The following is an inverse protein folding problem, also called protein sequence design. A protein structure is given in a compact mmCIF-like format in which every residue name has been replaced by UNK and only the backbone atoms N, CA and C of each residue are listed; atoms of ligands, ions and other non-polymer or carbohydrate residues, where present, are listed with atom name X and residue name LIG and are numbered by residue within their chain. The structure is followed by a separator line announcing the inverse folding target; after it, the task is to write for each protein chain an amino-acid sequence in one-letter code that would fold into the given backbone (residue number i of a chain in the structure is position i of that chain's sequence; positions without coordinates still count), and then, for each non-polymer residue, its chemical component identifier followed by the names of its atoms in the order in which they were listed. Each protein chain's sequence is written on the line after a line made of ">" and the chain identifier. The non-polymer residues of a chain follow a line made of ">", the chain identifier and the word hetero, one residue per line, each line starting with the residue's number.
data_IF_647336871788
#
_entry.id   IF_647336871788
#
_cell.length_a   1.000
_cell.length_b   1.000
_cell.length_c   1.000
_cell.angle_alpha   90.00
_cell.angle_beta   90.00
_cell.angle_gamma   90.00
#
_symmetry.space_group_name_H-M   'P 1'
#
loop_
_entity.id
_entity.type
_entity.pdbx_description
1 polymer ?
#
# COMPACT_ATOMS: atom_id res chain seq x y z
N UNK A 1 -26.63 16.72 15.44
CA UNK A 1 -26.50 18.28 16.13
C UNK A 1 -25.59 19.01 15.53
N UNK A 2 -25.84 20.38 15.55
CA UNK A 2 -24.71 21.64 14.64
C UNK A 2 -25.40 22.34 16.03
N UNK A 3 -23.83 23.15 16.33
CA UNK A 3 -23.92 24.24 17.46
C UNK A 3 -22.85 24.83 16.57
N UNK A 4 -22.94 26.32 16.60
CA UNK A 4 -21.90 27.09 15.94
C UNK A 4 -21.01 27.10 14.67
N UNK A 5 -22.09 26.12 13.74
CA UNK A 5 -21.93 25.93 12.08
C UNK A 5 -21.02 24.46 12.18
N UNK A 6 -21.00 24.03 13.23
CA UNK A 6 -19.94 22.75 13.44
C UNK A 6 -21.20 21.22 13.94
N UNK A 7 -20.65 20.42 13.02
CA UNK A 7 -21.57 19.39 13.28
C UNK A 7 -20.98 18.23 13.73
N UNK A 8 -21.79 18.06 15.38
CA UNK A 8 -21.33 17.21 16.04
C UNK A 8 -21.58 15.74 15.60
N UNK A 9 -20.55 14.46 15.62
CA UNK A 9 -20.47 13.28 15.12
C UNK A 9 -21.21 13.29 16.04
N UNK A 10 -21.97 11.48 16.07
CA UNK A 10 -22.64 10.54 17.09
C UNK A 10 -21.49 9.64 18.11
N UNK A 11 -20.92 9.88 18.69
CA UNK A 11 -20.23 9.08 19.44
C UNK A 11 -20.71 7.65 20.15
N UNK A 12 -22.13 7.80 19.73
CA UNK A 12 -22.97 6.14 20.25
C UNK A 12 -22.58 5.21 18.99
N UNK A 13 -22.56 5.83 17.86
CA UNK A 13 -22.36 5.50 15.98
C UNK A 13 -21.61 5.21 16.06
N UNK A 14 -20.44 5.93 16.40
CA UNK A 14 -18.91 6.02 16.55
C UNK A 14 -18.19 4.70 17.17
N UNK A 15 -18.36 4.37 18.68
CA UNK A 15 -18.24 3.12 19.57
C UNK A 15 -18.67 1.84 18.57
N UNK A 16 -20.00 2.12 18.48
CA UNK A 16 -20.55 0.37 17.91
C UNK A 16 -20.10 0.48 16.51
N UNK A 17 -19.77 1.26 15.32
CA UNK A 17 -19.47 0.95 14.15
C UNK A 17 -17.69 0.27 14.27
N UNK A 18 -16.87 1.23 15.45
CA UNK A 18 -15.53 0.81 15.48
C UNK A 18 -15.40 -0.40 16.04
N UNK A 19 -16.10 -1.05 16.69
CA UNK A 19 -16.01 -2.54 17.56
C UNK A 19 -16.83 -3.03 16.08
N UNK A 20 -17.19 -2.78 15.10
CA UNK A 20 -17.60 -3.93 14.51
C UNK A 20 -16.83 -3.96 13.29
N UNK A 21 -15.49 -3.01 12.90
CA UNK A 21 -14.66 -2.66 12.37
C UNK A 21 -13.62 -3.02 12.85
N UNK A 22 -13.78 -3.42 14.31
CA UNK A 22 -12.31 -4.32 15.35
C UNK A 22 -12.62 -5.82 15.03
N UNK A 23 -13.84 -6.25 15.02
CA UNK A 23 -14.13 -7.77 15.04
C UNK A 23 -13.92 -8.11 13.36
N UNK A 24 -14.09 -7.22 12.51
CA UNK A 24 -14.08 -8.06 11.10
C UNK A 24 -12.41 -7.61 10.98
N UNK A 25 -11.41 -6.62 11.52
CA UNK A 25 -10.46 -6.66 11.06
C UNK A 25 -9.27 -7.62 12.01
N UNK A 26 -9.87 -8.06 13.03
CA UNK A 26 -9.39 -9.14 13.95
C UNK A 26 -9.26 -9.90 13.15
N UNK A 27 -10.43 -11.00 12.54
CA UNK A 27 -10.66 -11.93 11.28
C UNK A 27 -9.98 -12.13 10.21
N UNK A 28 -9.82 -10.58 9.31
CA UNK A 28 -9.18 -10.75 8.44
C UNK A 28 -7.22 -10.93 8.74
N UNK A 29 -6.93 -10.73 9.46
CA UNK A 29 -5.65 -10.64 10.26
C UNK A 29 -5.16 -11.77 11.02
N UNK A 30 -5.71 -12.48 11.70
CA UNK A 30 -5.90 -13.96 12.24
C UNK A 30 -5.90 -14.48 10.92
N UNK A 31 -6.56 -14.73 9.89
CA UNK A 31 -6.57 -15.38 8.66
C UNK A 31 -5.32 -15.50 7.95
N UNK A 32 -4.61 -14.39 8.27
CA UNK A 32 -2.65 -14.25 7.83
C UNK A 32 -2.96 -12.71 6.32
N UNK A 33 -3.94 -12.28 6.07
CA UNK A 33 -4.09 -11.26 5.76
C UNK A 33 -3.45 -10.04 6.09
N UNK A 34 -2.42 -8.99 5.40
CA UNK A 34 -2.18 -7.70 5.59
C UNK A 34 -2.97 -7.07 5.29
N UNK A 35 -3.33 -5.94 6.33
CA UNK A 35 -4.06 -4.47 5.93
C UNK A 35 -3.11 -3.56 5.88
N UNK A 36 -3.88 -2.99 4.82
CA UNK A 36 -2.88 -1.82 4.13
C UNK A 36 -3.65 -0.56 4.84
N UNK A 37 -2.69 0.63 5.36
CA UNK A 37 -3.12 1.31 5.93
C UNK A 37 -3.16 2.71 4.85
N UNK A 38 -3.68 3.63 5.02
CA UNK A 38 -3.44 4.92 3.73
C UNK A 38 -4.03 5.97 4.46
N UNK A 39 -3.22 7.41 4.12
CA UNK A 39 -3.39 8.39 4.84
C UNK A 39 -2.45 9.52 3.73
N UNK A 40 -2.45 10.68 3.52
CA UNK A 40 -2.15 11.43 2.62
C UNK A 40 -1.84 12.88 3.61
N UNK A 41 -2.96 12.82 5.06
CA UNK A 41 -2.95 14.32 5.16
C UNK A 41 -2.30 14.61 6.28
N UNK A 42 -1.51 16.01 6.30
CA UNK A 42 -0.27 16.27 6.84
C UNK A 42 -0.77 15.79 8.32
N UNK A 43 -1.49 15.93 8.70
CA UNK A 43 -1.79 15.65 10.60
C UNK A 43 -1.89 14.12 10.73
N UNK A 44 -2.20 13.38 9.79
CA UNK A 44 -2.55 12.11 10.08
C UNK A 44 -1.10 10.99 9.51
N UNK A 45 -0.02 11.82 8.83
CA UNK A 45 1.05 11.12 8.31
C UNK A 45 2.50 10.04 9.67
N UNK A 46 2.92 11.32 10.71
CA UNK A 46 3.59 10.72 11.64
C UNK A 46 2.62 10.15 12.41
N UNK A 47 1.41 9.93 12.92
CA UNK A 47 0.99 9.38 13.90
C UNK A 47 0.69 7.80 12.79
N UNK A 48 0.50 7.84 11.75
CA UNK A 48 0.34 6.52 10.87
C UNK A 48 1.76 5.59 11.00
N UNK A 49 2.88 6.63 10.95
CA UNK A 49 4.03 5.50 11.04
C UNK A 49 4.36 5.31 12.06
N UNK A 50 4.24 6.06 13.33
CA UNK A 50 4.44 5.93 14.43
C UNK A 50 3.58 4.52 15.07
N UNK A 51 2.32 4.72 14.71
CA UNK A 51 1.32 3.77 15.24
C UNK A 51 1.57 2.51 14.85
N UNK A 52 2.04 2.09 13.67
CA UNK A 52 2.46 1.38 12.55
C UNK A 52 3.40 0.28 12.41
N UNK A 53 4.68 0.87 13.18
CA UNK A 53 5.76 0.68 13.22
C UNK A 53 6.02 -0.69 13.81
N UNK A 54 5.33 -0.98 15.12
CA UNK A 54 5.60 -2.18 16.09
C UNK A 54 4.67 -3.56 15.53
N UNK A 55 3.78 -3.68 14.41
CA UNK A 55 2.85 -4.41 13.61
C UNK A 55 3.45 -4.72 12.77
N UNK A 56 4.05 -4.41 11.74
CA UNK A 56 4.79 -4.83 10.49
C UNK A 56 3.61 -5.09 9.33
N UNK A 57 2.88 -4.09 9.56
CA UNK A 57 1.87 -3.43 8.55
C UNK A 57 1.97 -2.67 7.48
N UNK A 58 1.62 -2.76 6.05
CA UNK A 58 1.75 -2.02 5.55
C UNK A 58 0.86 -0.41 5.15
N UNK A 59 1.84 0.54 5.05
CA UNK A 59 1.03 1.66 4.79
C UNK A 59 1.14 2.88 3.75
N UNK A 60 0.84 3.86 3.19
CA UNK A 60 0.97 4.53 2.12
C UNK A 60 0.58 5.98 3.13
N UNK A 61 1.91 6.85 3.34
CA UNK A 61 1.57 8.17 3.73
C UNK A 61 1.65 9.27 3.11
N UNK A 62 2.29 9.12 1.92
CA UNK A 62 2.66 10.00 1.04
C UNK A 62 1.95 10.44 -0.01
N UNK A 63 1.83 9.63 -1.42
CA UNK A 63 0.80 9.97 -2.02
C UNK A 63 0.77 8.76 -3.13
N UNK A 64 -1.03 8.55 -2.84
CA UNK A 64 -1.57 7.24 -3.74
C UNK A 64 -1.07 7.21 -5.19
N UNK A 65 -0.73 6.59 -5.62
CA UNK A 65 -0.33 6.39 -7.03
C UNK A 65 -1.38 5.57 -7.94
N UNK A 66 -1.96 5.90 -8.63
CA UNK A 66 -3.36 5.50 -9.30
C UNK A 66 -2.73 4.41 -10.13
N UNK A 67 -3.27 2.95 -9.71
CA UNK A 67 -3.23 1.83 -10.40
C UNK A 67 -2.30 1.14 -9.24
N UNK A 68 -2.38 1.71 -7.86
CA UNK A 68 -1.29 1.05 -6.71
C UNK A 68 -1.73 -0.46 -7.37
N UNK A 69 -3.36 -0.60 -6.61
CA UNK A 69 -4.31 -1.96 -6.33
C UNK A 69 -4.68 -2.72 -7.86
N UNK A 70 -4.85 -1.53 -8.74
CA UNK A 70 -5.40 -2.41 -9.83
C UNK A 70 -4.38 -2.83 -10.98
N UNK A 71 -2.92 -2.31 -10.87
CA UNK A 71 -2.11 -2.55 -11.90
C UNK A 71 -1.03 -3.16 -10.71
N UNK A 72 -1.24 -3.83 -10.11
CA UNK A 72 -0.13 -4.49 -8.90
C UNK A 72 0.72 -5.07 -9.29
N UNK A 73 0.50 -5.87 -10.83
CA UNK A 73 2.06 -6.32 -11.12
C UNK A 73 2.56 -5.18 -11.95
N UNK A 74 2.42 -3.88 -12.08
CA UNK A 74 3.31 -3.27 -13.13
C UNK A 74 3.73 -2.32 -11.72
N UNK A 75 3.20 -1.93 -10.56
CA UNK A 75 4.14 -1.19 -9.32
C UNK A 75 4.55 -2.17 -8.79
N UNK A 76 4.78 -3.60 -8.73
CA UNK A 76 5.51 -4.40 -8.25
C UNK A 76 7.00 -4.39 -9.11
N UNK A 77 6.93 -4.22 -10.48
CA UNK A 77 8.27 -4.39 -11.19
C UNK A 77 9.17 -2.87 -10.73
N UNK A 78 8.27 -1.67 -10.32
CA UNK A 78 8.94 -0.65 -10.30
C UNK A 78 9.71 -1.15 -8.43
N UNK A 79 9.05 -1.26 -7.73
CA UNK A 79 9.59 -1.68 -6.24
C UNK A 79 10.48 -2.74 -6.81
N UNK A 80 10.37 -3.89 -7.55
CA UNK A 80 12.06 -4.44 -8.13
C UNK A 80 12.99 -3.64 -8.32
N UNK A 81 12.80 -2.46 -8.87
CA UNK A 81 13.62 -1.56 -9.73
C UNK A 81 13.93 -0.90 -8.63
N UNK A 82 13.71 -0.23 -7.64
CA UNK A 82 14.23 -0.03 -6.26
C UNK A 82 14.80 -0.72 -5.34
N UNK A 83 14.52 -2.25 -5.35
CA UNK A 83 15.56 -3.37 -4.78
C UNK A 83 16.86 -3.38 -5.33
N UNK A 84 16.55 -3.55 -6.79
CA UNK A 84 17.65 -3.70 -7.84
C UNK A 84 19.24 -2.24 -7.72
N UNK A 85 18.33 -1.06 -7.43
CA UNK A 85 19.36 0.33 -6.91
C UNK A 85 20.09 -0.38 -5.64
N UNK A 86 18.91 -0.89 -4.44
CA UNK A 86 19.77 -0.47 -2.99
C UNK A 86 20.99 -1.62 -3.04
N UNK A 87 20.42 -3.50 -4.04
CA UNK A 87 21.48 -4.28 -4.84
C UNK A 87 22.86 -3.67 -5.02
N UNK A 88 22.78 -2.84 -6.20
CA UNK A 88 23.84 -2.26 -6.78
C UNK A 88 24.53 -1.46 -6.15
N UNK A 89 24.25 -0.57 -4.82
CA UNK A 89 24.61 0.12 -4.12
C UNK A 89 25.52 -0.98 -2.89
N UNK A 90 24.98 -1.70 -3.03
CA UNK A 90 25.77 -3.01 -1.95
C UNK A 90 26.90 -3.93 -2.16
N UNK A 91 26.43 -3.93 -3.70
CA UNK A 91 27.74 -5.03 -4.60
C UNK A 91 28.45 -3.51 -5.14
N UNK A 92 28.61 -2.49 -4.97
CA UNK A 92 29.73 -1.20 -5.19
C UNK A 92 29.61 -1.35 -6.71
N UNK A 93 28.91 -2.26 -7.36
CA UNK A 93 28.65 -1.64 -9.07
C UNK A 93 28.04 -0.44 -9.33
N UNK A 94 27.51 0.24 -8.00
CA UNK A 94 27.14 1.63 -7.82
C UNK A 94 28.27 2.70 -7.70
N UNK A 95 29.32 2.35 -7.59
CA UNK A 95 31.04 3.03 -7.17
C UNK A 95 31.26 3.44 -9.28
N UNK A 96 30.58 2.80 -9.94
CA UNK A 96 31.73 2.74 -10.94
C UNK A 96 30.83 4.13 -12.32
N UNK A 97 29.41 4.34 -11.84
CA UNK A 97 28.97 5.71 -12.25
C UNK A 97 29.14 7.12 -12.38
N UNK A 98 29.39 7.92 -13.13
CA UNK A 98 29.43 9.19 -12.83
C UNK A 98 28.85 9.99 -11.68
N UNK A 99 29.54 10.58 -11.38
CA UNK A 99 28.87 11.45 -10.18
C UNK A 99 27.38 12.19 -10.53
N UNK A 100 26.90 12.90 -11.91
CA UNK A 100 25.76 12.89 -12.22
C UNK A 100 25.04 11.84 -12.20
N UNK A 101 25.53 10.87 -12.89
CA UNK A 101 24.15 9.46 -12.93
C UNK A 101 23.85 9.29 -11.36
N UNK A 102 24.88 8.94 -10.70
CA UNK A 102 24.71 8.64 -9.58
C UNK A 102 23.77 9.54 -8.54
N UNK A 103 23.86 10.56 -9.34
CA UNK A 103 22.71 11.49 -8.03
C UNK A 103 21.32 11.56 -8.61
N UNK A 104 21.03 11.14 -10.27
CA UNK A 104 20.41 10.57 -10.28
C UNK A 104 19.81 9.89 -9.94
N UNK A 105 20.43 8.40 -9.65
CA UNK A 105 20.09 7.12 -9.42
C UNK A 105 19.67 7.58 -7.82
N UNK A 106 20.29 8.00 -7.26
CA UNK A 106 19.87 8.29 -5.64
C UNK A 106 18.58 9.00 -5.66
N UNK A 107 18.64 10.05 -6.36
CA UNK A 107 16.82 11.25 -6.60
C UNK A 107 16.27 9.97 -6.65
N UNK A 108 16.00 8.90 -7.76
CA UNK A 108 15.02 8.31 -8.11
C UNK A 108 14.84 6.68 -7.21
N UNK A 109 15.76 6.69 -6.16
CA UNK A 109 15.57 5.91 -5.07
C UNK A 109 15.09 6.34 -4.36
N UNK A 110 15.00 7.71 -3.56
CA UNK A 110 14.99 8.30 -2.38
C UNK A 110 13.10 8.56 -2.76
N UNK A 111 12.91 8.85 -4.59
CA UNK A 111 11.39 9.07 -4.30
C UNK A 111 10.67 8.03 -4.28
N UNK A 112 11.30 6.77 -5.52
CA UNK A 112 10.47 5.67 -4.94
C UNK A 112 10.31 5.08 -3.13
N UNK A 113 11.31 5.37 -2.54
CA UNK A 113 11.20 4.68 -0.58
C UNK A 113 10.40 5.50 -0.65
N UNK A 114 10.27 6.83 -0.62
CA UNK A 114 9.10 7.66 -0.06
C UNK A 114 7.76 7.22 -0.20
N UNK A 115 7.63 6.48 -1.51
CA UNK A 115 6.00 6.05 -1.95
C UNK A 115 6.16 4.76 -1.84
N UNK A 116 7.01 3.83 -1.98
CA UNK A 116 6.72 2.57 -2.08
C UNK A 116 7.79 1.53 -1.08
N UNK A 117 8.54 2.22 -0.10
CA UNK A 117 9.07 1.75 0.96
C UNK A 117 8.22 0.80 2.10
N UNK A 118 7.63 1.09 2.23
CA UNK A 118 6.19 0.44 3.45
C UNK A 118 5.58 -0.57 2.44
N UNK A 119 5.18 -0.78 1.34
CA UNK A 119 4.99 -2.12 0.50
C UNK A 119 5.85 -2.87 -0.16
N UNK A 120 7.26 -2.26 -0.16
CA UNK A 120 8.46 -3.12 -0.90
C UNK A 120 8.24 -4.53 -0.46
N UNK A 121 8.12 -5.01 1.04
CA UNK A 121 7.68 -7.04 1.15
C UNK A 121 6.71 -7.26 1.27
N UNK A 122 5.51 -6.63 0.37
CA UNK A 122 4.29 -6.72 -0.15
C UNK A 122 4.09 -7.98 -1.22
N UNK A 123 4.16 -9.14 -1.38
CA UNK A 123 4.48 -10.50 -2.37
C UNK A 123 2.70 -10.53 -2.76
N UNK A 124 1.79 -9.64 -2.38
CA UNK A 124 0.19 -10.20 -2.56
C UNK A 124 -0.78 -8.58 -2.60
N UNK A 125 -1.78 -8.67 -2.73
CA UNK A 125 -2.84 -7.97 -2.43
C UNK A 125 -3.39 -7.63 -1.06
N UNK A 126 -3.19 -6.61 -0.57
CA UNK A 126 -3.89 -6.70 0.67
C UNK A 126 -5.25 -7.24 1.07
N UNK A 127 -5.48 -7.75 2.69
CA UNK A 127 -6.85 -8.12 2.51
C UNK A 127 -7.84 -7.60 3.08
N UNK A 128 -7.57 -6.11 3.33
CA UNK A 128 -8.18 -4.88 3.72
C UNK A 128 -7.48 -3.84 3.42
N UNK A 129 -8.46 -2.75 3.11
CA UNK A 129 -8.04 -1.67 3.19
C UNK A 129 -8.34 -0.47 4.36
N UNK A 130 -7.49 0.31 5.33
CA UNK A 130 -7.92 0.95 6.43
C UNK A 130 -7.11 2.29 5.86
N UNK A 131 -8.62 3.43 5.84
CA UNK A 131 -8.35 4.93 4.94
C UNK A 131 -8.84 5.87 6.64
N UNK A 132 -7.83 6.65 5.99
CA UNK A 132 -7.67 8.24 7.50
C UNK A 132 -7.79 8.76 6.11
N UNK A 133 -9.57 10.14 6.37
CA UNK A 133 -10.47 10.16 5.03
C UNK A 133 -10.44 9.94 3.56
N UNK A 134 -11.44 9.37 3.66
CA UNK A 134 -12.67 8.87 2.66
C UNK A 134 -12.47 9.95 1.46
N UNK A 135 -12.80 10.94 1.65
CA UNK A 135 -12.87 11.85 0.72
C UNK A 135 -11.53 12.42 0.06
N UNK A 136 -10.00 12.39 0.53
CA UNK A 136 -9.17 12.80 -0.26
C UNK A 136 -8.83 11.78 -0.86
N UNK A 137 -8.99 10.00 0.14
CA UNK A 137 -8.32 9.08 -0.33
C UNK A 137 -9.37 8.51 -1.67
N UNK A 138 -10.53 8.74 -2.22
CA UNK A 138 -11.11 8.29 -2.91
C UNK A 138 -10.18 7.44 -4.36
N UNK A 139 -9.47 8.03 -4.40
CA UNK A 139 -8.82 6.61 -5.70
C UNK A 139 -8.51 5.42 -5.10
N UNK A 140 -8.07 5.57 -3.83
CA UNK A 140 -7.41 4.39 -2.96
C UNK A 140 -9.16 3.46 -2.55
N UNK A 141 -9.82 3.64 -2.86
CA UNK A 141 -11.01 3.60 -2.16
C UNK A 141 -11.96 2.63 -3.83
N UNK A 142 -12.21 3.59 -4.63
CA UNK A 142 -12.33 3.27 -5.92
C UNK A 142 -11.67 2.01 -6.58
N UNK A 143 -10.34 1.65 -6.13
CA UNK A 143 -9.89 0.78 -6.77
C UNK A 143 -9.60 -0.62 -5.53
N UNK A 144 -9.69 -0.43 -4.51
CA UNK A 144 -9.87 -1.40 -3.53
C UNK A 144 -11.55 -2.24 -3.80
N UNK A 145 -12.52 -1.02 -3.87
CA UNK A 145 -13.84 -1.79 -4.53
C UNK A 145 -14.38 -2.87 -5.50
N UNK A 146 -13.31 -1.82 -6.66
CA UNK A 146 -12.85 -2.81 -8.11
C UNK A 146 -12.50 -3.97 -7.65
N UNK A 147 -11.53 -4.04 -7.01
CA UNK A 147 -11.05 -5.95 -6.56
C UNK A 147 -11.64 -6.54 -5.17
N UNK A 148 -12.38 -5.57 -5.09
CA UNK A 148 -13.32 -6.34 -3.94
C UNK A 148 -12.51 -6.92 -2.63
N UNK A 149 -11.70 -5.84 -2.62
CA UNK A 149 -11.08 -5.60 -1.37
C UNK A 149 -11.95 -4.82 0.13
N UNK A 150 -12.10 -5.22 0.87
CA UNK A 150 -13.32 -4.86 1.73
C UNK A 150 -12.36 -3.43 2.49
N UNK A 151 -13.16 -1.96 2.53
CA UNK A 151 -12.69 -0.98 3.01
C UNK A 151 -12.92 -0.22 4.14
N UNK A 152 -12.06 -0.35 5.32
CA UNK A 152 -12.55 0.36 6.44
C UNK A 152 -12.20 2.23 6.78
N UNK A 153 -12.72 2.78 6.85
CA UNK A 153 -12.45 4.32 6.57
C UNK A 153 -13.43 4.92 7.79
N UNK A 154 -12.50 6.06 8.23
CA UNK A 154 -12.79 7.25 8.92
C UNK A 154 -13.61 8.26 7.64
N UNK A 155 -14.69 8.08 8.74
CA UNK A 155 -15.74 9.25 7.52
C UNK A 155 -16.03 10.62 8.54
N UNK A 156 -15.83 11.40 7.95
CA UNK A 156 -15.95 13.11 8.64
C UNK A 156 -17.48 13.50 7.87
N UNK A 157 -17.87 14.48 8.83
CA UNK A 157 -19.01 15.19 7.98
C UNK A 157 -19.03 15.50 6.42
N UNK A 158 -18.05 15.93 6.00
CA UNK A 158 -18.20 16.24 4.61
C UNK A 158 -17.77 14.90 3.54
N UNK A 159 -17.76 14.00 4.03
CA UNK A 159 -17.33 12.60 3.29
C UNK A 159 -18.57 11.53 3.18
N UNK A 160 -18.83 10.64 2.37
CA UNK A 160 -19.60 10.38 2.06
C UNK A 160 -19.25 8.48 2.08
N UNK A 161 -20.31 7.91 2.86
CA UNK A 161 -19.70 6.84 3.53
C UNK A 161 -20.13 5.15 2.73
N UNK A 162 -21.27 5.81 1.85
CA UNK A 162 -21.88 4.67 0.98
C UNK A 162 -20.85 3.50 0.14
N UNK A 163 -19.51 3.95 -0.22
CA UNK A 163 -18.74 3.17 -0.67
C UNK A 163 -17.59 2.96 0.31
N UNK A 164 -18.08 2.44 1.64
CA UNK A 164 -17.29 1.82 2.63
C UNK A 164 -17.90 0.46 3.33
N UNK A 165 -16.98 -0.08 3.45
CA UNK A 165 -17.98 -1.62 4.01
C UNK A 165 -18.20 -0.92 5.14
N UNK A 166 -17.24 -0.83 6.10
CA UNK A 166 -16.84 -0.68 7.69
C UNK A 166 -16.70 1.21 7.86
N UNK A 167 -17.77 1.81 7.72
CA UNK A 167 -17.32 3.04 8.16
C UNK A 167 -17.76 3.59 9.57
N UNK A 168 -16.37 4.05 9.91
CA UNK A 168 -16.16 4.88 10.89
C UNK A 168 -16.49 6.28 11.58
N UNK A 169 -17.58 6.78 12.05
CA UNK A 169 -18.01 8.20 11.99
C UNK A 169 -16.82 8.63 12.63
N UNK A 170 -15.80 9.68 12.33
CA UNK A 170 -15.03 10.42 13.08
C UNK A 170 -14.32 11.64 12.67
N UNK A 171 -13.60 12.18 13.54
CA UNK A 171 -13.37 13.82 13.09
C UNK A 171 -11.62 13.36 12.75
N UNK A 172 -11.29 13.52 11.40
CA UNK A 172 -10.05 13.19 10.33
C UNK A 172 -8.90 14.20 10.42
N UNK A 173 -9.63 15.55 10.49
CA UNK A 173 -8.64 16.69 10.82
C UNK A 173 -7.85 16.73 12.16
N UNK A 174 -8.44 16.21 13.05
CA UNK A 174 -7.93 15.75 14.43
C UNK A 174 -6.51 15.14 14.66
N UNK A 175 -5.47 15.58 14.54
CA UNK A 175 -4.30 14.49 15.12
C UNK A 175 -4.86 13.43 16.27
N UNK A 176 -5.85 13.87 17.47
CA UNK A 176 -5.96 13.49 18.94
C UNK A 176 -6.92 12.73 18.41
N UNK A 177 -7.99 13.04 17.55
CA UNK A 177 -9.21 11.64 16.88
C UNK A 177 -8.38 10.76 16.02
N UNK A 178 -7.29 11.15 14.61
CA UNK A 178 -6.67 9.99 14.73
C UNK A 178 -5.83 9.21 15.25
N UNK A 179 -4.93 9.62 16.19
CA UNK A 179 -4.49 8.70 16.98
C UNK A 179 -5.20 7.88 17.89
N UNK A 180 -6.37 8.35 18.22
CA UNK A 180 -7.11 7.53 19.46
C UNK A 180 -7.78 6.35 18.50
N UNK A 181 -8.43 6.60 17.20
CA UNK A 181 -8.74 5.75 16.69
C UNK A 181 -8.03 4.45 16.21
N UNK A 182 -6.14 5.29 15.59
CA UNK A 182 -5.56 4.29 14.99
C UNK A 182 -4.83 3.28 16.31
N UNK A 183 -5.04 3.74 17.70
CA UNK A 183 -4.48 2.93 18.50
C UNK A 183 -5.54 1.74 19.01
N UNK A 184 -6.73 2.10 18.73
CA UNK A 184 -7.80 0.73 19.09
C UNK A 184 -8.01 0.22 18.11
N UNK A 185 -7.52 0.49 16.50
CA UNK A 185 -7.32 -0.45 15.65
C UNK A 185 -6.28 -1.16 15.38
N UNK A 186 -5.32 -0.48 15.71
CA UNK A 186 -3.91 -1.31 16.22
C UNK A 186 -3.66 -2.54 17.01
N UNK A 187 -4.21 -1.53 18.27
CA UNK A 187 -4.66 -2.81 19.34
C UNK A 187 -5.16 -4.22 18.72
N UNK A 188 -6.37 -3.98 18.12
CA UNK A 188 -7.14 -5.49 17.56
C UNK A 188 -6.75 -5.86 16.18
N UNK A 189 -5.14 -5.29 15.50
CA UNK A 189 -4.57 -6.23 14.96
C UNK A 189 -3.99 -6.92 15.51
N UNK A 190 -3.01 -6.67 16.40
CA UNK A 190 -2.08 -7.10 17.51
C UNK A 190 -2.62 -8.28 18.04
N UNK A 191 -3.86 -8.23 18.15
CA UNK A 191 -4.67 -9.39 19.23
C UNK A 191 -4.78 -10.34 17.93
N UNK A 192 -5.12 -9.85 16.69
CA UNK A 192 -5.80 -11.04 15.57
C UNK A 192 -4.07 -11.86 15.04
N UNK A 193 -2.69 -10.79 14.88
CA UNK A 193 -1.64 -11.17 14.87
C UNK A 193 -1.53 -12.45 15.92
N UNK A 194 -1.44 -11.97 17.55
CA UNK A 194 -1.22 -12.81 18.76
C UNK A 194 -2.18 -14.48 18.69
N UNK A 195 -3.32 -14.20 18.25
CA UNK A 195 -4.28 -14.94 18.08
C UNK A 195 -3.67 -16.10 16.95
N UNK A 196 -3.40 -15.84 15.91
CA UNK A 196 -3.44 -16.51 14.98
C UNK A 196 -1.70 -17.60 14.90
N UNK A 197 -0.65 -16.80 16.21
CA UNK A 197 0.13 -17.18 16.52
C UNK A 197 -0.08 -18.28 17.03
N UNK A 198 -1.05 -18.42 18.02
CA UNK A 198 -1.43 -19.03 19.11
C UNK A 198 -1.96 -20.81 17.96
N UNK A 199 -2.91 -19.73 17.41
CA UNK A 199 -3.63 -21.10 16.51
C UNK A 199 -2.68 -22.11 15.92
N UNK A 200 -1.86 -21.56 14.98
CA UNK A 200 -0.44 -22.36 14.77
C UNK A 200 0.32 -23.56 15.22
N UNK A 201 0.69 -22.43 16.90
CA UNK A 201 1.41 -23.56 17.93
C UNK A 201 0.54 -24.39 18.32
N UNK A 202 -1.12 -24.13 18.62
CA UNK A 202 -1.70 -25.10 18.89
C UNK A 202 -1.99 -26.36 17.78
N UNK A 203 -1.86 -26.46 16.89
CA UNK A 203 -1.76 -27.19 15.46
C UNK A 203 -0.61 -28.25 15.21
N UNK A 204 -0.05 -27.66 16.00
CA UNK A 204 1.69 -28.94 15.58
C UNK A 204 2.41 -28.26 14.81
N UNK A 205 2.24 -27.14 13.70
CA UNK A 205 2.25 -26.52 12.17
C UNK A 205 3.88 -25.87 13.00
N UNK A 206 5.15 -26.32 12.09
CA UNK A 206 6.47 -26.05 12.46
C UNK A 206 6.40 -24.28 12.21
N UNK A 207 6.71 -23.35 13.39
CA UNK A 207 7.07 -21.93 12.93
C UNK A 207 7.55 -21.62 11.39
N UNK A 208 7.25 -22.06 10.34
CA UNK A 208 7.51 -21.32 9.28
C UNK A 208 7.50 -19.82 9.01
N UNK A 209 8.75 -19.07 8.69
CA UNK A 209 9.38 -17.84 8.42
C UNK A 209 8.17 -17.57 7.38
N UNK A 210 7.39 -16.44 7.42
CA UNK A 210 6.25 -15.75 6.41
C UNK A 210 6.68 -15.51 4.63
N UNK A 211 7.69 -16.30 4.52
CA UNK A 211 8.35 -16.18 2.83
C UNK A 211 7.73 -18.05 2.22
N UNK A 212 7.11 -19.02 2.90
CA UNK A 212 7.25 -20.03 2.59
C UNK A 212 6.15 -20.22 2.26
N UNK A 213 4.86 -20.12 2.11
CA UNK A 213 3.90 -20.44 2.16
C UNK A 213 3.10 -19.73 0.49
N UNK A 214 3.54 -18.85 0.25
CA UNK A 214 3.15 -17.75 -1.16
C UNK A 214 3.58 -18.65 -2.22
N UNK A 215 4.52 -19.63 -2.04
CA UNK A 215 4.99 -20.65 -3.13
C UNK A 215 3.75 -21.65 -3.62
N UNK A 216 3.16 -21.95 -2.27
CA UNK A 216 2.21 -23.44 -2.85
C UNK A 216 0.52 -23.29 -3.86
N UNK A 217 0.37 -22.06 -3.64
CA UNK A 217 -0.81 -21.92 -4.56
C UNK A 217 -0.81 -21.32 -5.97
N UNK A 218 0.19 -21.62 -6.44
CA UNK A 218 0.83 -21.23 -7.67
C UNK A 218 1.35 -22.26 -8.77
N UNK A 219 0.86 -23.33 -8.27
CA UNK A 219 1.44 -24.90 -8.95
C UNK A 219 0.46 -25.46 -9.57
N UNK A 220 -1.28 -25.05 -8.83
CA UNK A 220 -2.49 -25.10 -9.41
C UNK A 220 -2.95 -25.08 -10.80
N UNK A 221 -2.38 -23.78 -11.46
CA UNK A 221 -2.29 -23.04 -12.82
C UNK A 221 -1.57 -23.44 -13.68
N UNK A 222 -0.47 -24.40 -13.84
CA UNK A 222 0.16 -24.62 -14.69
C UNK A 222 0.47 -26.05 -15.47
N UNK A 223 -0.74 -26.52 -15.84
CA UNK A 223 -1.11 -27.83 -16.88
C UNK A 223 -1.93 -27.32 -17.94
N UNK A 224 -1.50 -26.46 -18.87
CA UNK A 224 -1.89 -26.61 -20.63
C UNK A 224 -1.01 -25.87 -21.18
N UNK A 225 0.13 -26.18 -21.89
CA UNK A 225 1.03 -26.06 -23.01
C UNK A 225 1.65 -24.89 -23.02
N UNK A 226 2.87 -24.93 -23.05
CA UNK A 226 4.12 -25.33 -23.87
C UNK A 226 4.14 -24.60 -25.16
N UNK A 227 5.10 -23.96 -25.85
CA UNK A 227 6.05 -23.53 -25.73
C UNK A 227 7.01 -22.31 -26.32
N UNK A 228 8.14 -22.20 -25.74
CA UNK A 228 9.25 -21.74 -26.46
C UNK A 228 9.50 -20.65 -27.45
N UNK A 229 10.50 -20.20 -27.54
CA UNK A 229 11.08 -18.45 -28.63
C UNK A 229 10.36 -17.43 -28.37
N UNK A 230 11.01 -16.85 -27.26
CA UNK A 230 11.38 -15.70 -26.99
C UNK A 230 12.32 -14.26 -25.96
N UNK A 231 13.42 -15.29 -26.43
CA UNK A 231 14.43 -14.55 -25.99
C UNK A 231 15.63 -14.08 -26.40
N UNK A 232 15.23 -13.62 -27.91
CA UNK A 232 15.83 -13.02 -28.75
C UNK A 232 15.46 -11.81 -29.19
N UNK A 233 14.23 -11.61 -28.76
CA UNK A 233 13.07 -10.46 -29.63
C UNK A 233 13.47 -8.63 -28.50
N UNK A 234 13.73 -9.38 -27.15
CA UNK A 234 14.32 -8.04 -26.37
C UNK A 234 15.32 -7.12 -26.10
N UNK A 235 16.91 -7.79 -26.75
CA UNK A 235 17.95 -7.15 -27.25
C UNK A 235 17.89 -5.90 -28.47
N UNK A 236 16.53 -6.32 -29.33
CA UNK A 236 16.24 -5.64 -30.54
C UNK A 236 15.36 -4.36 -30.08
N UNK A 237 14.80 -4.40 -28.83
CA UNK A 237 13.82 -3.52 -28.85
C UNK A 237 14.12 -2.38 -27.73
N UNK A 238 15.51 -2.66 -27.21
CA UNK A 238 16.07 -1.18 -26.19
C UNK A 238 16.71 -0.28 -27.40
N UNK A 239 17.78 -0.71 -28.13
CA UNK A 239 18.04 0.23 -29.16
C UNK A 239 17.07 1.19 -29.70
N UNK A 240 15.88 0.98 -30.11
CA UNK A 240 14.87 1.45 -31.26
C UNK A 240 14.09 3.01 -30.39
N UNK A 241 14.10 2.95 -29.24
CA UNK A 241 13.28 3.60 -28.28
C UNK A 241 14.33 4.81 -27.64
N UNK A 242 15.70 4.63 -28.13
CA UNK A 242 16.31 5.83 -27.81
C UNK A 242 16.49 7.15 -28.83
N UNK A 243 16.27 6.29 -30.14
CA UNK A 243 15.85 7.43 -31.62
C UNK A 243 14.83 8.83 -31.31
N UNK A 244 13.92 7.66 -31.10
CA UNK A 244 12.63 8.47 -31.41
C UNK A 244 12.68 10.04 -30.24
N UNK A 245 13.56 10.30 -29.15
CA UNK A 245 13.08 11.38 -28.29
C UNK A 245 14.10 12.48 -28.80
N UNK A 246 15.04 12.10 -29.69
CA UNK A 246 16.07 13.48 -30.14
C UNK A 246 15.24 14.52 -31.29
N UNK A 247 14.69 13.93 -32.07
CA UNK A 247 13.95 14.46 -33.39
C UNK A 247 12.99 15.45 -32.50
N UNK A 248 12.42 15.18 -31.40
CA UNK A 248 10.71 15.87 -31.78
C UNK A 248 10.72 17.57 -30.67
N UNK A 249 12.49 17.64 -30.17
CA UNK A 249 12.96 18.66 -29.52
C UNK A 249 13.74 19.93 -30.27
N UNK A 250 14.01 19.42 -31.70
CA UNK A 250 14.87 20.72 -32.50
C UNK A 250 13.44 21.23 -33.63
N UNK A 251 12.25 20.72 -33.99
CA UNK A 251 11.07 21.24 -34.37
C UNK A 251 10.01 22.34 -34.15
N UNK A 252 10.21 22.95 -32.49
CA UNK A 252 9.38 23.75 -32.40
C UNK A 252 9.74 25.41 -31.45
N UNK A 253 10.98 25.86 -31.96
CA UNK A 253 11.53 26.90 -31.70
C UNK A 253 11.68 27.60 -32.98
N UNK A 254 11.32 27.22 -33.95
CA UNK A 254 10.95 27.82 -35.54
C UNK A 254 9.85 28.19 -35.75
N UNK A 255 8.88 29.15 -35.11
CA UNK A 255 7.20 29.80 -35.50
C UNK A 255 6.54 30.02 -34.35
N UNK A 256 6.74 30.64 -33.37
CA UNK A 256 5.84 31.86 -32.69
C UNK A 256 6.59 32.53 -31.51
#
# INVERSE_FOLDING_TARGET
>A
MEKDDIHIINLRKTAAKLEEAREALKKIVSNGRKVLFVSTKIQAKNILKESIKDIDMPFISERWPGGLLTNFSTIRKTVKKMQLIDKMKNDGTFGTFSKREKLQIDRKREKLDKIFGSISDMMRLPGALFVIDVKKEHIAVKEARKLGIPVFGMVDTNSNPINIDFPIPSNDDSSTSIKKILEYVVSSIEEGIKQRVSDKEKEGLPKKDTAAEDAKLTKKARITKKADNKQEELSKKIEKSDDDTKNDSVEQEVNK
#
